data_IF_441919288198
#
_entry.id   IF_441919288198
#
_cell.length_a   1.000
_cell.length_b   1.000
_cell.length_c   1.000
_cell.angle_alpha   90.00
_cell.angle_beta   90.00
_cell.angle_gamma   90.00
#
_symmetry.space_group_name_H-M   'P 1'
#
loop_
_entity.id
_entity.type
_entity.pdbx_description
1 polymer ?
#
# COMPACT_ATOMS: atom_id res chain seq x y z
N UNK A 1 -35.93 20.77 46.05
CA UNK A 1 -34.60 20.35 45.94
C UNK A 1 -34.02 19.13 45.54
N UNK A 2 -33.82 18.75 44.14
CA UNK A 2 -33.38 17.56 43.51
C UNK A 2 -32.17 17.58 44.04
N UNK A 3 -31.40 17.24 44.57
CA UNK A 3 -29.55 17.11 44.43
C UNK A 3 -29.72 15.46 43.50
N UNK A 4 -28.89 16.24 42.64
CA UNK A 4 -28.15 15.46 41.47
C UNK A 4 -27.44 14.10 41.32
N UNK A 5 -28.35 12.90 40.81
CA UNK A 5 -27.49 11.77 40.48
C UNK A 5 -27.10 11.50 39.24
N UNK A 6 -26.83 13.17 38.41
CA UNK A 6 -25.76 13.41 37.79
C UNK A 6 -24.51 13.47 37.90
N UNK A 7 -24.19 14.14 39.30
CA UNK A 7 -22.92 14.43 39.63
C UNK A 7 -22.06 12.85 40.50
N UNK A 8 -22.84 12.16 40.75
CA UNK A 8 -22.03 11.08 41.23
C UNK A 8 -21.71 10.45 39.85
N UNK A 9 -21.92 10.52 38.79
CA UNK A 9 -21.64 8.96 37.95
C UNK A 9 -20.27 10.23 36.88
N UNK A 10 -20.45 11.24 36.64
CA UNK A 10 -19.17 11.94 36.36
C UNK A 10 -18.12 11.89 36.91
N UNK A 11 -18.23 12.07 38.28
CA UNK A 11 -16.65 11.83 39.06
C UNK A 11 -16.36 10.59 39.31
N UNK A 12 -16.85 9.59 38.50
CA UNK A 12 -16.82 7.78 38.67
C UNK A 12 -15.91 8.08 37.54
N UNK A 13 -16.73 8.60 36.31
CA UNK A 13 -16.07 8.00 35.31
C UNK A 13 -14.57 9.14 34.78
N UNK A 14 -14.50 10.20 35.64
CA UNK A 14 -13.05 10.70 35.59
C UNK A 14 -12.01 10.21 36.32
N UNK A 15 -12.96 9.47 37.33
CA UNK A 15 -11.22 8.42 37.85
C UNK A 15 -11.50 7.44 36.73
N UNK A 16 -12.11 6.49 36.77
CA UNK A 16 -11.87 5.77 35.96
C UNK A 16 -11.26 6.18 34.48
N UNK A 17 -11.14 7.04 34.07
CA UNK A 17 -10.58 7.75 33.09
C UNK A 17 -8.90 8.10 33.52
N UNK A 18 -8.90 8.21 34.50
CA UNK A 18 -7.66 8.57 35.15
C UNK A 18 -6.83 7.26 35.37
N UNK A 19 -7.24 6.61 36.02
CA UNK A 19 -7.01 5.26 36.38
C UNK A 19 -6.62 4.14 35.20
N UNK A 20 -7.50 4.66 34.32
CA UNK A 20 -6.87 4.02 32.64
C UNK A 20 -5.29 4.74 32.07
N UNK A 21 -5.50 6.09 32.13
CA UNK A 21 -4.41 6.78 31.83
C UNK A 21 -3.10 6.97 32.48
N UNK A 22 -3.38 6.63 34.01
CA UNK A 22 -2.32 6.06 34.41
C UNK A 22 -1.58 4.33 34.38
N UNK A 23 -2.60 3.52 33.50
CA UNK A 23 -2.54 1.96 33.43
C UNK A 23 -1.57 2.72 32.18
N UNK A 24 -2.14 2.86 31.24
CA UNK A 24 -1.70 3.56 30.34
C UNK A 24 0.06 3.82 30.13
N UNK A 25 0.17 4.59 30.67
CA UNK A 25 1.85 5.37 30.91
C UNK A 25 2.26 4.23 31.93
N UNK A 26 1.90 3.47 32.80
CA UNK A 26 2.72 3.00 33.38
C UNK A 26 3.31 1.66 32.41
N UNK A 27 2.07 1.24 31.28
CA UNK A 27 2.51 0.28 30.11
C UNK A 27 3.50 0.92 29.36
N UNK A 28 3.25 2.31 29.26
CA UNK A 28 4.21 3.22 28.45
C UNK A 28 6.06 3.07 28.96
N UNK A 29 5.50 3.11 30.44
CA UNK A 29 7.19 3.20 31.10
C UNK A 29 7.58 1.66 31.07
N UNK A 30 6.65 1.25 31.54
CA UNK A 30 7.35 -0.35 31.63
C UNK A 30 8.28 -0.76 29.91
N UNK A 31 6.98 -0.27 29.02
CA UNK A 31 7.42 -0.64 27.47
C UNK A 31 9.19 0.07 27.27
N UNK A 32 8.94 1.23 27.65
CA UNK A 32 9.91 2.05 27.21
C UNK A 32 11.19 1.77 28.42
N UNK A 33 11.20 0.93 29.24
CA UNK A 33 12.55 0.76 30.50
C UNK A 33 13.27 -0.67 29.93
N UNK A 34 12.17 -0.99 28.99
CA UNK A 34 12.39 -2.88 28.73
C UNK A 34 13.31 -2.35 27.24
N UNK A 35 12.79 -1.26 26.55
CA UNK A 35 13.57 -0.79 25.32
C UNK A 35 14.82 -0.30 25.53
N UNK A 36 15.47 0.22 26.55
CA UNK A 36 16.47 0.99 27.42
C UNK A 36 17.87 0.53 27.39
N UNK A 37 17.71 -1.21 27.17
CA UNK A 37 18.76 -1.76 26.63
C UNK A 37 19.04 -2.29 25.60
N UNK A 38 18.18 -2.48 24.55
CA UNK A 38 18.65 -2.79 23.40
C UNK A 38 18.39 -1.69 22.37
N UNK A 39 20.03 -2.18 21.43
CA UNK A 39 20.39 -1.60 20.89
C UNK A 39 18.97 -1.54 19.46
N UNK A 40 19.10 0.35 19.08
CA UNK A 40 18.02 0.81 18.30
C UNK A 40 18.06 0.01 16.73
N UNK A 41 16.86 -0.58 16.62
CA UNK A 41 16.29 -1.16 15.53
C UNK A 41 17.02 -0.92 14.09
N UNK A 42 17.19 -1.83 13.03
CA UNK A 42 17.65 -1.36 11.79
C UNK A 42 16.12 -0.74 10.88
N UNK A 43 15.29 -0.88 11.06
CA UNK A 43 14.20 0.14 10.57
C UNK A 43 13.39 0.32 11.64
N UNK A 44 12.83 1.51 11.70
CA UNK A 44 11.89 1.43 12.55
C UNK A 44 10.21 0.84 11.80
N UNK A 45 9.22 1.08 12.72
CA UNK A 45 8.37 0.51 12.11
C UNK A 45 7.51 1.97 11.81
N UNK A 46 7.01 2.47 10.53
CA UNK A 46 6.89 3.50 9.89
C UNK A 46 5.52 3.78 10.05
N UNK A 47 4.85 4.58 10.33
CA UNK A 47 3.28 5.19 9.85
C UNK A 47 3.60 6.22 8.96
N UNK A 48 3.29 6.30 7.49
CA UNK A 48 2.62 7.76 6.46
C UNK A 48 1.55 7.93 7.23
N UNK A 49 1.12 9.43 7.39
CA UNK A 49 0.23 9.78 7.71
C UNK A 49 -0.47 10.64 6.56
N UNK A 50 0.03 10.24 5.11
CA UNK A 50 -0.16 10.94 4.04
C UNK A 50 -1.52 10.32 3.80
N UNK A 51 -2.57 11.17 2.89
CA UNK A 51 -4.13 10.75 2.75
C UNK A 51 -3.71 9.14 1.81
N UNK A 52 -4.14 7.86 2.19
CA UNK A 52 -4.28 7.20 0.87
C UNK A 52 -5.61 7.44 -0.21
N UNK A 53 -6.23 7.76 -0.23
CA UNK A 53 -7.03 7.74 -0.71
C UNK A 53 -6.80 8.39 -2.00
N UNK A 54 -6.05 9.91 -1.47
CA UNK A 54 -5.15 10.96 -2.33
C UNK A 54 -4.08 10.69 -3.06
N UNK A 55 -3.46 9.60 -2.80
CA UNK A 55 -2.28 9.04 -3.14
C UNK A 55 -2.43 7.94 -4.29
N UNK A 56 -4.02 7.25 -4.00
CA UNK A 56 -4.10 6.20 -4.90
C UNK A 56 -5.43 6.85 -6.43
N UNK A 57 -5.64 7.81 -5.79
CA UNK A 57 -6.43 8.92 -7.43
C UNK A 57 -5.47 9.59 -7.58
N UNK A 58 -4.26 10.02 -7.41
CA UNK A 58 -3.06 10.36 -7.91
C UNK A 58 -2.45 9.50 -8.66
N UNK A 59 -2.10 8.33 -8.03
CA UNK A 59 -1.58 6.91 -8.58
C UNK A 59 -2.58 6.55 -9.85
N UNK A 60 -3.79 6.72 -10.15
CA UNK A 60 -4.62 6.23 -10.82
C UNK A 60 -5.31 7.51 -12.22
N UNK A 61 -5.07 8.72 -12.11
CA UNK A 61 -4.76 10.13 -12.80
C UNK A 61 -3.75 9.99 -13.71
N UNK A 62 -2.63 9.42 -13.14
CA UNK A 62 -1.43 9.27 -13.92
C UNK A 62 -1.15 8.32 -14.45
N UNK A 63 -2.49 6.93 -14.25
CA UNK A 63 -2.56 6.12 -15.45
C UNK A 63 -2.52 6.68 -17.22
N UNK A 64 -1.92 5.37 -18.14
CA UNK A 64 -2.27 6.27 -19.52
C UNK A 64 -3.58 5.42 -19.88
N UNK A 65 -4.28 4.14 -19.37
CA UNK A 65 -5.68 3.73 -19.65
C UNK A 65 -6.48 4.95 -19.23
N UNK A 66 -6.33 5.52 -17.94
CA UNK A 66 -7.21 6.91 -16.97
C UNK A 66 -7.30 8.09 -18.62
N UNK A 67 -5.74 8.36 -18.76
CA UNK A 67 -5.63 9.41 -19.01
C UNK A 67 -6.66 9.30 -20.58
N UNK A 68 -6.65 8.37 -21.36
CA UNK A 68 -7.02 8.06 -22.43
C UNK A 68 -8.56 8.26 -22.30
N UNK A 69 -8.78 7.23 -21.35
CA UNK A 69 -10.27 7.53 -21.17
C UNK A 69 -10.86 8.57 -20.82
N UNK A 70 -10.48 9.25 -20.26
CA UNK A 70 -10.84 10.86 -19.96
C UNK A 70 -11.00 11.72 -20.90
N UNK A 71 -9.98 11.59 -22.29
CA UNK A 71 -10.11 12.08 -23.28
C UNK A 71 -10.96 11.40 -24.22
N UNK A 72 -11.03 10.73 -24.47
CA UNK A 72 -12.48 9.96 -25.17
C UNK A 72 -13.67 10.57 -24.58
N UNK A 73 -13.50 10.34 -23.23
CA UNK A 73 -15.29 10.41 -22.84
C UNK A 73 -15.56 12.27 -22.65
N UNK A 74 -14.13 13.13 -23.03
CA UNK A 74 -14.79 14.22 -23.12
C UNK A 74 -14.43 14.63 -24.73
N UNK A 75 -14.01 14.20 -25.83
CA UNK A 75 -14.18 14.20 -26.92
C UNK A 75 -15.90 13.92 -26.92
N UNK A 76 -16.19 12.94 -26.44
CA UNK A 76 -17.64 12.47 -27.08
C UNK A 76 -18.64 13.54 -26.12
N UNK A 77 -18.21 13.56 -24.44
CA UNK A 77 -18.89 15.01 -24.12
C UNK A 77 -19.16 16.30 -24.80
N UNK A 78 -18.31 16.66 -26.12
CA UNK A 78 -17.80 17.75 -26.30
C UNK A 78 -19.10 17.81 -27.80
N UNK A 79 -19.90 16.30 -28.04
CA UNK A 79 -20.53 16.51 -28.70
C UNK A 79 -22.33 16.80 -28.18
N UNK A 80 -22.35 17.01 -26.81
CA UNK A 80 -23.67 16.91 -25.88
C UNK A 80 -23.89 18.39 -25.03
N UNK A 81 -22.79 18.74 -24.68
CA UNK A 81 -22.66 19.81 -24.01
C UNK A 81 -21.54 21.13 -24.24
N UNK A 82 -21.78 22.22 -23.98
CA UNK A 82 -21.04 23.36 -23.90
C UNK A 82 -19.67 23.19 -23.20
N UNK A 83 -19.79 23.03 -22.44
CA UNK A 83 -18.42 22.72 -21.29
C UNK A 83 -18.16 21.41 -20.85
N UNK A 84 -17.53 20.43 -22.19
CA UNK A 84 -17.67 18.99 -22.15
C UNK A 84 -16.55 18.67 -20.73
N UNK A 85 -15.50 19.61 -20.07
CA UNK A 85 -14.44 19.34 -19.58
C UNK A 85 -14.96 19.87 -18.25
N UNK A 86 -15.83 20.39 -17.87
CA UNK A 86 -16.48 20.77 -16.49
C UNK A 86 -17.38 19.26 -16.25
N UNK A 87 -18.28 18.66 -17.21
CA UNK A 87 -19.23 17.83 -17.36
C UNK A 87 -18.32 16.22 -17.03
N UNK A 88 -17.49 16.17 -17.82
CA UNK A 88 -16.64 15.20 -17.67
C UNK A 88 -15.73 15.23 -15.64
N UNK A 89 -15.45 16.23 -15.42
CA UNK A 89 -14.90 16.13 -14.02
C UNK A 89 -16.03 15.64 -12.88
N UNK A 90 -17.29 16.76 -13.18
CA UNK A 90 -18.67 16.33 -12.41
C UNK A 90 -18.94 14.94 -11.99
N UNK A 91 -18.60 14.16 -13.41
CA UNK A 91 -18.94 12.41 -13.86
C UNK A 91 -18.03 11.96 -12.74
N UNK A 92 -16.64 12.25 -13.04
CA UNK A 92 -15.39 11.89 -12.21
C UNK A 92 -16.27 11.89 -10.76
N UNK A 93 -16.30 12.90 -10.05
CA UNK A 93 -16.64 13.55 -8.83
C UNK A 93 -17.69 12.22 -8.76
N UNK A 94 -18.96 12.58 -9.12
CA UNK A 94 -20.23 11.19 -8.72
C UNK A 94 -19.70 10.07 -8.99
N UNK A 95 -18.29 9.18 -9.47
CA UNK A 95 -18.07 8.15 -9.50
C UNK A 95 -17.59 7.79 -8.09
N UNK A 96 -16.26 9.29 -7.90
CA UNK A 96 -15.77 8.79 -6.34
C UNK A 96 -16.56 9.22 -4.94
N UNK A 97 -17.60 10.00 -5.30
CA UNK A 97 -18.71 9.74 -4.25
C UNK A 97 -19.23 8.73 -3.90
N UNK A 98 -18.99 7.79 -4.93
CA UNK A 98 -19.65 6.16 -4.59
C UNK A 98 -21.37 6.19 -5.30
N UNK A 99 -21.56 7.20 -6.36
CA UNK A 99 -22.89 7.57 -6.75
C UNK A 99 -22.79 7.20 -8.09
N UNK A 100 -21.39 6.54 -8.71
CA UNK A 100 -21.63 6.33 -10.16
C UNK A 100 -22.80 5.00 -10.76
N UNK A 101 -23.39 4.37 -9.58
CA UNK A 101 -24.40 3.34 -10.31
C UNK A 101 -25.68 3.04 -11.17
N UNK A 102 -25.58 4.85 -10.98
CA UNK A 102 -27.30 5.98 -10.98
C UNK A 102 -26.79 6.54 -12.32
N UNK A 103 -25.65 6.93 -12.72
CA UNK A 103 -24.75 8.04 -13.18
C UNK A 103 -25.67 7.81 -14.85
N UNK A 104 -25.19 6.76 -15.29
CA UNK A 104 -25.61 6.19 -16.70
C UNK A 104 -27.44 6.76 -17.14
N UNK A 105 -28.04 6.06 -16.14
CA UNK A 105 -29.73 6.00 -16.02
C UNK A 105 -30.29 7.71 -15.55
N UNK A 106 -29.45 8.41 -14.85
CA UNK A 106 -30.00 9.60 -14.47
C UNK A 106 -29.65 10.80 -16.11
N UNK A 107 -28.53 10.46 -16.76
CA UNK A 107 -28.03 11.09 -17.97
C UNK A 107 -28.79 10.87 -19.13
N UNK A 108 -29.50 9.28 -18.76
CA UNK A 108 -30.18 9.14 -20.05
C UNK A 108 -31.34 10.11 -19.97
N UNK A 109 -31.92 9.99 -18.90
CA UNK A 109 -33.79 10.93 -18.49
C UNK A 109 -33.58 12.73 -18.37
N UNK A 110 -32.74 12.91 -17.80
CA UNK A 110 -32.05 14.31 -17.28
C UNK A 110 -30.40 14.37 -17.74
N UNK A 111 -30.36 14.61 -19.08
CA UNK A 111 -28.82 14.68 -19.20
C UNK A 111 -28.52 16.40 -19.02
N UNK A 112 -28.99 17.39 -19.09
CA UNK A 112 -29.60 18.64 -18.34
C UNK A 112 -28.06 18.59 -16.72
N UNK A 113 -29.12 17.43 -16.22
CA UNK A 113 -28.20 17.79 -14.95
C UNK A 113 -26.61 17.82 -14.76
N UNK A 114 -26.43 17.07 -15.91
CA UNK A 114 -24.58 17.12 -15.99
C UNK A 114 -23.93 18.57 -16.14
N UNK A 115 -24.76 19.17 -16.69
CA UNK A 115 -24.66 19.97 -17.63
C UNK A 115 -24.99 20.74 -18.66
N UNK A 116 -24.85 22.30 -19.20
CA UNK A 116 -25.78 22.67 -19.84
C UNK A 116 -25.30 22.37 -21.49
N UNK A 117 -26.96 21.71 -22.26
CA UNK A 117 -26.67 20.96 -23.71
C UNK A 117 -26.38 22.02 -24.69
N UNK A 118 -26.12 21.84 -25.53
CA UNK A 118 -25.39 22.56 -27.05
C UNK A 118 -26.93 22.89 -27.92
N UNK A 119 -26.96 23.59 -28.61
CA UNK A 119 -28.19 24.28 -28.92
C UNK A 119 -29.43 24.71 -28.19
N UNK A 120 -30.10 25.30 -28.55
CA UNK A 120 -31.31 25.54 -28.18
C UNK A 120 -32.93 25.08 -27.92
N UNK A 121 -33.75 24.91 -26.86
CA UNK A 121 -34.91 23.93 -26.56
C UNK A 121 -36.01 24.85 -26.83
N UNK A 122 -35.92 26.45 -27.12
CA UNK A 122 -36.82 27.10 -27.38
C UNK A 122 -37.49 27.03 -28.52
N UNK A 123 -38.69 27.06 -27.98
CA UNK A 123 -39.86 26.42 -29.17
C UNK A 123 -39.84 27.29 -30.34
N UNK A 124 -39.01 28.34 -30.61
CA UNK A 124 -39.13 29.43 -31.98
C UNK A 124 -37.56 29.05 -32.10
N UNK A 125 -37.15 28.18 -31.97
CA UNK A 125 -35.42 27.92 -32.29
C UNK A 125 -35.39 26.43 -32.53
N UNK A 126 -36.63 25.42 -32.20
CA UNK A 126 -36.65 24.09 -33.18
C UNK A 126 -36.14 24.04 -34.34
N UNK A 127 -37.17 25.05 -35.04
CA UNK A 127 -36.74 25.13 -36.72
C UNK A 127 -35.50 25.80 -37.33
N UNK A 128 -34.82 26.32 -36.42
CA UNK A 128 -33.15 26.72 -36.69
C UNK A 128 -32.22 25.93 -36.25
N UNK A 129 -30.93 26.16 -36.90
CA UNK A 129 -29.62 25.64 -36.64
C UNK A 129 -29.60 25.16 -35.08
N UNK A 130 -29.82 25.74 -34.37
CA UNK A 130 -30.09 25.47 -32.95
C UNK A 130 -30.75 24.45 -32.28
N UNK A 131 -32.18 24.85 -33.15
CA UNK A 131 -32.40 23.51 -32.22
C UNK A 131 -32.46 22.23 -33.05
N UNK A 132 -31.71 22.05 -34.65
CA UNK A 132 -31.37 20.77 -34.94
C UNK A 132 -30.01 20.85 -33.99
N UNK A 133 -28.88 21.22 -33.87
CA UNK A 133 -27.90 21.47 -32.98
C UNK A 133 -28.74 20.48 -31.39
N UNK A 134 -29.24 20.55 -30.74
CA UNK A 134 -29.90 20.46 -29.85
C UNK A 134 -30.44 19.04 -30.17
N UNK A 135 -31.34 18.67 -30.82
CA UNK A 135 -31.64 16.81 -31.41
C UNK A 135 -30.28 16.43 -31.51
N UNK A 136 -28.97 16.98 -32.11
CA UNK A 136 -28.04 15.79 -32.41
C UNK A 136 -27.47 15.50 -31.05
N UNK A 137 -27.41 16.90 -30.12
CA UNK A 137 -26.89 16.46 -28.87
C UNK A 137 -27.46 15.57 -27.97
N UNK A 138 -28.66 15.56 -28.07
CA UNK A 138 -29.24 14.52 -27.57
C UNK A 138 -29.67 12.89 -27.95
N UNK A 139 -29.23 13.03 -29.76
CA UNK A 139 -29.22 11.70 -30.10
C UNK A 139 -27.36 11.16 -29.53
N UNK A 140 -26.45 11.97 -28.96
CA UNK A 140 -25.07 11.40 -28.93
C UNK A 140 -24.91 10.66 -27.42
N UNK A 141 -26.45 11.67 -26.05
CA UNK A 141 -26.26 10.75 -25.15
C UNK A 141 -26.01 9.34 -24.63
N UNK A 142 -26.83 8.91 -25.50
CA UNK A 142 -27.01 6.93 -25.14
C UNK A 142 -25.40 6.46 -25.84
N UNK A 143 -25.11 6.84 -27.02
CA UNK A 143 -23.70 6.91 -27.26
C UNK A 143 -22.51 7.13 -26.28
N UNK A 144 -23.05 7.72 -25.44
CA UNK A 144 -21.64 8.14 -24.44
C UNK A 144 -21.90 7.45 -23.12
N UNK A 145 -22.92 7.07 -22.59
CA UNK A 145 -23.67 5.80 -21.18
C UNK A 145 -22.47 4.75 -21.49
N UNK A 146 -22.40 4.77 -22.57
CA UNK A 146 -20.93 3.30 -22.90
C UNK A 146 -19.75 3.54 -22.45
N UNK A 147 -19.17 5.03 -22.66
CA UNK A 147 -17.96 5.30 -21.90
C UNK A 147 -17.86 5.85 -20.53
N UNK A 148 -19.04 6.29 -20.17
CA UNK A 148 -19.52 6.71 -18.51
C UNK A 148 -19.17 4.90 -17.98
N UNK A 149 -19.84 4.30 -18.08
CA UNK A 149 -19.70 3.02 -17.60
C UNK A 149 -18.32 2.14 -17.79
N UNK A 150 -17.93 2.64 -18.77
CA UNK A 150 -16.75 1.98 -18.88
C UNK A 150 -15.53 2.78 -17.77
N UNK A 151 -15.94 4.19 -17.82
CA UNK A 151 -15.00 4.87 -17.06
C UNK A 151 -14.99 4.66 -15.29
N UNK A 152 -16.46 4.39 -14.98
CA UNK A 152 -16.85 3.50 -13.92
C UNK A 152 -16.31 2.60 -13.54
N UNK A 153 -16.08 1.41 -14.47
CA UNK A 153 -15.63 0.34 -14.27
C UNK A 153 -14.26 0.64 -14.00
N UNK A 154 -13.33 0.96 -15.23
CA UNK A 154 -11.49 1.10 -14.60
C UNK A 154 -11.24 2.21 -13.70
N UNK A 155 -12.93 3.11 -13.07
CA UNK A 155 -12.18 3.91 -11.59
C UNK A 155 -12.13 2.58 -10.60
N UNK A 156 -13.49 1.48 -10.71
CA UNK A 156 -13.63 0.89 -9.41
C UNK A 156 -12.33 -0.26 -9.33
N UNK A 157 -12.13 -0.99 -10.48
CA UNK A 157 -11.28 -2.24 -10.97
C UNK A 157 -9.53 -1.47 -10.27
N UNK A 158 -9.21 -0.39 -10.98
CA UNK A 158 -8.14 0.30 -10.94
C UNK A 158 -7.27 1.08 -9.59
N UNK A 159 -8.65 1.81 -9.00
CA UNK A 159 -8.65 2.59 -7.89
C UNK A 159 -8.56 1.53 -6.63
N UNK A 160 -9.19 0.56 -6.91
CA UNK A 160 -9.12 -0.57 -5.53
C UNK A 160 -8.03 -1.30 -5.79
N UNK A 161 -7.40 -1.45 -6.45
CA UNK A 161 -6.06 -1.99 -6.92
C UNK A 161 -4.81 -1.20 -6.42
N UNK A 162 -4.93 0.16 -6.22
CA UNK A 162 -4.30 0.94 -6.14
C UNK A 162 -4.13 1.25 -4.39
N UNK A 163 -4.99 1.50 -3.88
CA UNK A 163 -5.60 1.28 -2.74
C UNK A 163 -5.27 0.13 -2.10
N UNK A 164 -5.73 -0.96 -2.45
CA UNK A 164 -4.78 -2.12 -1.73
C UNK A 164 -4.11 -2.08 -1.49
N UNK A 165 -3.13 -1.94 -2.67
CA UNK A 165 -1.51 -2.03 -2.90
C UNK A 165 -1.27 -1.21 -1.84
N UNK A 166 -1.07 0.14 -1.91
CA UNK A 166 -1.11 1.17 -0.88
C UNK A 166 -1.12 1.15 0.90
N UNK A 167 -2.28 0.08 1.26
CA UNK A 167 -2.49 -0.24 1.98
C UNK A 167 -1.33 -1.41 2.88
N UNK A 168 -1.18 -2.24 1.67
CA UNK A 168 -0.60 -3.29 1.60
C UNK A 168 1.04 -3.12 2.58
N UNK A 169 1.53 -1.92 1.57
CA UNK A 169 2.59 -1.65 1.35
C UNK A 169 2.92 -0.64 2.42
N UNK A 170 1.58 0.04 3.10
CA UNK A 170 1.94 0.54 4.55
C UNK A 170 1.44 -0.12 5.99
N UNK A 171 1.07 -1.65 5.75
CA UNK A 171 0.80 -2.57 6.58
C UNK A 171 2.53 -2.97 6.59
N UNK A 172 3.16 -3.40 5.46
CA UNK A 172 4.80 -4.05 6.00
C UNK A 172 5.38 -3.26 6.39
N UNK A 173 5.48 -1.31 6.39
CA UNK A 173 5.70 -1.03 6.49
C UNK A 173 5.92 -0.36 8.01
N UNK A 174 4.35 -1.00 8.89
CA UNK A 174 4.48 -1.20 10.63
C UNK A 174 5.51 -1.98 10.55
N UNK A 175 6.29 -3.05 10.33
CA UNK A 175 7.03 -3.98 10.61
C UNK A 175 8.27 -3.48 10.83
N UNK A 176 8.50 -3.34 12.22
CA UNK A 176 9.83 -2.79 12.76
C UNK A 176 10.82 -4.17 12.27
N UNK A 177 12.37 -3.76 11.69
CA UNK A 177 12.83 -4.71 11.50
C UNK A 177 14.51 -4.39 12.95
N UNK A 178 14.44 -5.84 13.44
CA UNK A 178 15.23 -5.57 14.58
C UNK A 178 16.90 -5.69 14.39
N UNK A 179 17.24 -4.73 15.46
CA UNK A 179 18.56 -4.87 15.14
C UNK A 179 19.54 -6.16 15.44
N UNK A 180 20.77 -6.71 15.25
CA UNK A 180 21.18 -7.74 15.80
C UNK A 180 22.11 -7.51 16.85
N UNK A 181 22.32 -8.26 17.89
CA UNK A 181 23.14 -7.92 19.30
C UNK A 181 24.45 -7.74 18.76
N UNK A 182 25.57 -7.16 19.68
CA UNK A 182 26.79 -7.06 19.28
C UNK A 182 27.54 -8.83 18.83
N UNK A 183 27.07 -9.47 19.46
CA UNK A 183 27.72 -10.98 19.13
C UNK A 183 27.05 -11.26 17.78
N UNK A 184 26.13 -11.60 17.43
CA UNK A 184 25.47 -11.58 16.24
C UNK A 184 26.31 -10.98 15.45
N UNK A 185 26.66 -9.29 15.35
CA UNK A 185 27.51 -8.64 14.38
C UNK A 185 28.67 -9.34 14.38
N UNK A 186 29.34 -9.48 15.41
CA UNK A 186 30.59 -9.99 15.52
C UNK A 186 30.87 -11.44 14.88
N UNK A 187 30.29 -12.71 15.27
CA UNK A 187 30.00 -13.10 14.39
C UNK A 187 30.04 -13.53 12.86
N UNK A 188 28.89 -12.72 12.42
CA UNK A 188 28.84 -12.39 10.81
C UNK A 188 30.19 -11.91 10.47
N UNK A 189 30.96 -11.02 10.88
CA UNK A 189 32.35 -10.09 10.50
C UNK A 189 33.27 -11.56 10.63
N UNK A 190 33.23 -12.39 11.47
CA UNK A 190 34.38 -13.60 11.28
C UNK A 190 33.97 -14.49 10.38
N UNK A 191 32.79 -14.48 9.71
CA UNK A 191 32.27 -15.63 8.52
C UNK A 191 32.56 -14.82 7.47
N UNK A 192 32.54 -13.66 7.43
CA UNK A 192 32.92 -12.58 6.35
C UNK A 192 34.61 -13.01 6.41
N UNK A 193 35.35 -12.62 7.74
CA UNK A 193 37.14 -13.43 7.52
C UNK A 193 37.33 -14.53 7.43
N UNK A 194 36.28 -15.43 7.02
CA UNK A 194 37.31 -16.74 6.92
C UNK A 194 37.13 -17.31 8.67
N UNK A 195 37.06 -17.08 9.31
CA UNK A 195 37.48 -17.15 11.12
C UNK A 195 36.48 -18.14 11.16
N UNK A 196 35.01 -17.80 10.83
CA UNK A 196 34.13 -18.69 11.76
C UNK A 196 33.54 -19.84 10.52
N UNK A 197 32.06 -20.66 10.52
CA UNK A 197 31.61 -21.20 9.35
C UNK A 197 29.92 -21.05 9.42
N UNK A 198 29.14 -20.74 8.73
CA UNK A 198 27.28 -21.18 8.54
C UNK A 198 27.33 -22.32 9.45
N UNK A 199 28.09 -23.10 9.47
CA UNK A 199 27.88 -24.37 10.15
C UNK A 199 27.82 -24.45 11.58
N UNK A 200 28.46 -23.51 12.39
CA UNK A 200 29.09 -23.61 13.19
C UNK A 200 28.25 -22.16 14.35
N UNK A 201 26.99 -21.96 14.13
CA UNK A 201 26.27 -20.65 14.38
C UNK A 201 25.80 -20.90 15.92
N UNK A 202 26.30 -20.29 17.08
CA UNK A 202 25.45 -20.59 18.29
C UNK A 202 24.03 -20.10 18.29
N UNK A 203 23.68 -20.82 18.81
CA UNK A 203 21.74 -21.50 19.02
C UNK A 203 21.32 -20.09 19.37
N UNK A 204 21.68 -19.03 20.21
CA UNK A 204 20.88 -17.91 20.37
C UNK A 204 21.56 -16.89 19.04
N UNK A 205 22.37 -16.65 18.81
CA UNK A 205 22.55 -16.00 17.63
C UNK A 205 21.66 -16.51 16.47
N UNK A 206 21.55 -17.66 16.06
CA UNK A 206 20.57 -18.41 15.17
C UNK A 206 19.37 -18.22 15.38
N UNK A 207 18.73 -17.63 16.70
CA UNK A 207 17.80 -17.03 16.76
C UNK A 207 17.47 -15.56 16.39
N UNK A 208 18.32 -15.13 16.86
CA UNK A 208 18.55 -13.95 16.30
C UNK A 208 18.75 -13.30 14.66
N UNK A 209 19.06 -14.28 14.12
CA UNK A 209 18.60 -14.20 11.92
C UNK A 209 17.19 -14.77 11.73
N UNK A 210 17.20 -15.43 12.48
CA UNK A 210 15.75 -16.36 12.14
C UNK A 210 14.96 -14.95 12.57
N UNK A 211 14.89 -14.08 14.03
CA UNK A 211 13.65 -13.10 13.93
C UNK A 211 13.88 -11.99 12.99
N UNK A 212 15.51 -11.88 12.71
CA UNK A 212 15.62 -11.08 11.55
C UNK A 212 14.72 -11.13 10.27
N UNK A 213 15.43 -12.25 9.85
CA UNK A 213 14.87 -12.74 8.49
C UNK A 213 13.10 -13.01 8.37
N UNK A 214 12.69 -13.28 9.62
CA UNK A 214 10.92 -13.10 9.47
C UNK A 214 10.60 -11.91 9.71
N UNK A 215 11.47 -10.88 10.04
CA UNK A 215 11.19 -9.40 10.02
C UNK A 215 11.27 -8.76 8.40
N UNK A 216 12.06 -9.05 7.92
CA UNK A 216 12.68 -9.19 6.60
C UNK A 216 11.27 -9.57 5.49
N UNK A 217 11.02 -10.85 6.07
CA UNK A 217 10.24 -11.20 4.92
C UNK A 217 8.96 -10.84 5.41
N UNK A 218 8.15 -10.08 6.53
CA UNK A 218 6.90 -9.49 6.47
C UNK A 218 6.88 -8.23 6.49
N UNK A 219 8.21 -7.13 6.57
CA UNK A 219 8.61 -6.11 5.66
C UNK A 219 8.51 -6.33 4.29
N UNK A 220 9.45 -6.90 3.47
CA UNK A 220 9.27 -6.50 2.06
C UNK A 220 8.67 -7.94 1.02
N UNK A 221 7.80 -8.38 2.15
CA UNK A 221 7.56 -9.51 1.49
C UNK A 221 8.62 -11.06 1.43
N UNK A 222 7.25 -12.38 1.35
CA UNK A 222 8.03 -13.31 2.07
C UNK A 222 9.29 -13.84 0.59
N UNK A 223 10.43 -14.32 1.36
CA UNK A 223 11.68 -14.33 0.53
C UNK A 223 12.20 -13.07 -0.85
N UNK A 224 11.45 -12.35 -0.34
CA UNK A 224 12.01 -11.27 -0.92
C UNK A 224 14.07 -10.91 -1.22
N UNK A 225 14.12 -10.92 0.32
CA UNK A 225 15.67 -10.60 0.00
C UNK A 225 16.86 -11.42 -0.91
N UNK A 226 16.12 -12.74 -1.10
CA UNK A 226 16.98 -13.95 -1.83
C UNK A 226 16.67 -13.29 -2.91
N UNK A 227 15.94 -12.85 -3.68
CA UNK A 227 16.22 -12.17 -5.32
C UNK A 227 17.14 -11.60 -5.84
N UNK A 228 17.36 -11.73 -6.65
CA UNK A 228 18.58 -11.41 -7.78
C UNK A 228 18.35 -9.77 -7.81
N UNK A 229 17.00 -9.79 -7.74
CA UNK A 229 17.26 -8.02 -8.14
C UNK A 229 16.42 -7.62 -6.33
N UNK A 230 16.94 -7.74 -5.48
CA UNK A 230 16.79 -6.89 -4.06
C UNK A 230 17.80 -6.12 -4.05
N UNK A 231 17.17 -4.65 -4.09
CA UNK A 231 18.15 -3.69 -3.29
C UNK A 231 17.55 -2.90 -2.57
N UNK A 232 18.28 -2.71 -0.99
CA UNK A 232 17.60 -2.85 0.26
C UNK A 232 17.47 -0.99 0.19
N UNK A 233 18.55 -0.25 -0.83
CA UNK A 233 18.58 1.16 -1.29
C UNK A 233 16.82 1.35 -2.02
N UNK A 234 16.67 0.56 -2.37
CA UNK A 234 14.92 1.12 -3.47
C UNK A 234 13.99 0.51 -2.34
N UNK A 235 14.20 -0.48 -1.25
CA UNK A 235 13.34 -1.24 -0.91
C UNK A 235 12.49 0.21 0.30
N UNK A 236 14.12 0.45 0.78
CA UNK A 236 13.09 1.57 1.76
C UNK A 236 12.74 2.85 1.19
N UNK A 237 12.02 3.37 1.78
CA UNK A 237 11.01 4.66 1.39
C UNK A 237 11.99 5.93 1.92
N UNK A 238 12.78 6.92 -0.03
CA UNK A 238 13.60 8.32 0.90
C UNK A 238 12.96 9.05 1.70
N UNK A 239 11.69 9.14 1.73
CA UNK A 239 11.31 9.87 3.27
C UNK A 239 11.71 9.78 4.37
N UNK A 240 11.73 8.62 4.38
CA UNK A 240 12.08 8.24 5.86
C UNK A 240 13.27 8.61 6.13
N UNK A 241 13.69 9.24 7.36
CA UNK A 241 15.12 9.25 7.79
C UNK A 241 15.46 8.19 8.73
N UNK A 242 16.96 7.65 8.37
CA UNK A 242 17.13 6.30 8.44
C UNK A 242 18.39 6.76 9.06
N UNK A 243 19.49 6.39 10.52
CA UNK A 243 20.41 6.57 10.66
C UNK A 243 21.17 5.53 9.41
N UNK A 244 21.89 6.11 8.74
CA UNK A 244 23.27 5.67 7.44
C UNK A 244 23.94 4.41 8.29
N UNK A 245 24.33 4.04 9.66
CA UNK A 245 25.23 3.40 10.07
C UNK A 245 24.64 1.68 10.10
N UNK A 246 23.20 2.44 10.87
CA UNK A 246 22.61 1.16 10.76
C UNK A 246 21.98 0.61 9.46
N UNK A 247 21.42 1.38 8.71
CA UNK A 247 21.36 0.90 6.64
C UNK A 247 22.17 -0.27 6.42
N UNK A 248 23.59 0.41 6.85
CA UNK A 248 25.21 0.03 6.64
C UNK A 248 25.22 -1.46 7.18
N UNK A 249 24.50 -1.14 8.12
CA UNK A 249 24.87 -3.05 9.14
C UNK A 249 23.70 -3.84 8.98
N UNK A 250 22.46 -3.14 8.58
CA UNK A 250 21.45 -4.13 8.08
C UNK A 250 21.49 -4.61 6.52
N UNK A 251 22.63 -3.99 5.45
CA UNK A 251 22.67 -3.98 4.13
C UNK A 251 23.74 -5.22 4.28
N UNK A 252 24.77 -5.05 5.61
CA UNK A 252 25.76 -6.72 5.63
C UNK A 252 25.09 -7.92 6.54
N UNK A 253 24.25 -7.43 6.72
CA UNK A 253 23.18 -8.66 7.45
C UNK A 253 22.59 -8.97 6.41
N UNK A 254 21.56 -8.78 5.34
CA UNK A 254 20.99 -9.10 4.26
C UNK A 254 21.88 -10.03 3.48
N UNK A 255 22.83 -9.54 2.94
CA UNK A 255 23.97 -10.09 2.61
C UNK A 255 24.39 -11.71 3.17
N UNK A 256 24.66 -11.56 4.48
CA UNK A 256 25.17 -12.98 5.37
C UNK A 256 23.58 -13.47 5.23
N UNK A 257 22.58 -13.40 5.16
CA UNK A 257 21.21 -13.97 5.12
C UNK A 257 21.36 -14.82 3.58
N UNK A 258 21.56 -13.68 2.76
CA UNK A 258 21.45 -14.50 1.22
C UNK A 258 22.70 -15.45 0.95
N UNK A 259 24.00 -15.40 1.43
CA UNK A 259 25.10 -16.34 1.18
C UNK A 259 24.67 -17.39 2.35
N UNK A 260 24.33 -17.40 3.71
CA UNK A 260 23.76 -18.46 4.06
C UNK A 260 22.68 -19.30 3.59
N UNK A 261 21.54 -18.96 3.03
CA UNK A 261 20.76 -19.57 1.83
C UNK A 261 21.77 -20.02 0.82
N UNK A 262 22.12 -20.05 -0.09
CA UNK A 262 22.88 -20.64 -0.97
C UNK A 262 23.92 -21.66 -0.24
N UNK A 263 24.59 -21.46 0.61
CA UNK A 263 25.18 -22.65 1.44
C UNK A 263 24.17 -23.66 1.41
N UNK A 264 23.43 -23.53 2.19
CA UNK A 264 22.16 -24.13 2.81
C UNK A 264 21.50 -25.09 1.56
N UNK A 265 21.18 -24.88 0.27
CA UNK A 265 21.07 -25.56 -0.43
C UNK A 265 21.77 -25.84 -1.19
N UNK A 266 23.52 -25.41 -1.03
CA UNK A 266 24.71 -26.76 -1.77
C UNK A 266 24.61 -27.78 -0.85
N UNK A 267 24.72 -27.23 0.34
CA UNK A 267 24.85 -28.62 1.31
C UNK A 267 23.61 -29.35 1.39
N UNK A 268 22.39 -29.35 0.73
CA UNK A 268 21.52 -29.71 0.47
C UNK A 268 21.59 -30.51 -0.64
N UNK A 269 21.52 -29.71 -1.45
CA UNK A 269 22.34 -30.73 -2.97
C UNK A 269 23.34 -31.70 -2.65
N UNK A 270 24.51 -31.62 -2.07
CA UNK A 270 25.36 -32.57 -2.02
C UNK A 270 25.45 -34.06 -1.04
N UNK A 271 24.11 -33.80 0.04
CA UNK A 271 23.56 -34.86 0.71
C UNK A 271 22.89 -35.65 0.17
N UNK A 272 22.09 -34.92 -1.09
CA UNK A 272 21.10 -36.02 -1.96
C UNK A 272 22.18 -36.66 -2.82
N UNK A 273 22.87 -36.09 -3.12
CA UNK A 273 24.08 -37.13 -4.44
C UNK A 273 24.90 -38.25 -3.75
N UNK A 274 25.11 -37.96 -2.45
CA UNK A 274 25.59 -38.96 -1.71
C UNK A 274 24.62 -39.86 -1.50
N UNK A 275 23.54 -39.86 -0.79
CA UNK A 275 22.25 -40.43 -0.34
C UNK A 275 22.74 -41.83 -1.79
N UNK A 276 22.07 -40.80 -3.09
CA UNK A 276 21.77 -42.12 -4.36
C UNK A 276 22.48 -42.86 -4.55
N UNK A 277 24.09 -42.27 -4.59
CA UNK A 277 25.44 -42.96 -4.44
C UNK A 277 25.74 -43.93 -3.71
N UNK A 278 25.41 -44.00 -2.36
CA UNK A 278 25.48 -45.22 -1.28
C UNK A 278 24.02 -46.12 -1.64
N UNK A 279 23.28 -45.40 -2.15
CA UNK A 279 21.70 -46.48 -2.58
C UNK A 279 22.33 -47.22 -4.12
N UNK A 280 22.94 -46.96 -4.81
CA UNK A 280 23.46 -47.51 -5.76
C UNK A 280 24.75 -48.79 -5.84
N UNK A 281 25.68 -48.36 -4.66
CA UNK A 281 26.47 -49.12 -4.23
C UNK A 281 26.12 -50.79 -3.73
N UNK A 282 24.63 -50.57 -2.67
CA UNK A 282 24.19 -51.56 -2.10
C UNK A 282 23.30 -52.48 -3.14
N UNK A 283 22.96 -52.39 -4.51
CA UNK A 283 22.44 -53.15 -4.88
C UNK A 283 23.35 -53.98 -6.61
N UNK A 284 25.02 -53.98 -5.88
CA UNK A 284 25.40 -55.09 -6.71
C UNK A 284 26.34 -55.64 -5.30
#
# INVERSE_FOLDING_TARGET
>A
MTNTLWGRATTVFSKLKKEQLEVEQSQKELNVSSKATEKAPYLAAYIDNSNLEQKALSALRNEKSYVNMFKELNSRLAFIYKDPQEVALRIEQTILAGKGDKLSDILEREPDRAGELRGSDRFIDKLKSTGKERKEALSHVSRTISSIEKLQSLYKNSYETHINRLTREWERLKVEVPSLSQEAVTFMKNVEAGRDSYSKIPEQVNKEFSKLQSALDKRFGQDAIHKQDFDLSKAIPQNQRHDKKLVNELQTAVKFLQQRHVEEQNNAITQTKSKDVMKSRKKT
#
